data_IF_831483144417
#
_entry.id   IF_831483144417
#
_cell.length_a   1.000
_cell.length_b   1.000
_cell.length_c   1.000
_cell.angle_alpha   90.00
_cell.angle_beta   90.00
_cell.angle_gamma   90.00
#
_symmetry.space_group_name_H-M   'P 1'
#
loop_
_entity.id
_entity.type
_entity.pdbx_description
1 polymer ?
#
# COMPACT_ATOMS: atom_id res chain seq x y z
N UNK A 1 29.23 -59.50 66.48
CA UNK A 1 29.72 -59.05 65.06
C UNK A 1 28.18 -58.45 64.54
N UNK A 2 28.60 -57.45 63.75
CA UNK A 2 27.31 -55.99 63.03
C UNK A 2 26.78 -56.48 61.92
N UNK A 3 25.39 -56.34 62.26
CA UNK A 3 24.63 -56.18 61.06
C UNK A 3 24.89 -54.80 60.41
N UNK A 4 25.12 -54.90 58.69
CA UNK A 4 24.97 -53.64 58.06
C UNK A 4 23.88 -53.24 58.36
N UNK A 5 23.50 -51.63 58.50
CA UNK A 5 22.79 -51.07 58.35
C UNK A 5 21.87 -51.60 57.03
N UNK A 6 20.40 -51.78 56.73
CA UNK A 6 19.98 -51.87 55.31
C UNK A 6 19.98 -50.65 54.48
N UNK A 7 20.27 -50.94 52.99
CA UNK A 7 20.77 -50.11 52.26
C UNK A 7 19.61 -49.24 51.56
N UNK A 8 19.64 -48.12 52.03
CA UNK A 8 18.91 -46.94 51.64
C UNK A 8 19.13 -46.98 49.91
N UNK A 9 17.89 -47.29 49.23
CA UNK A 9 17.62 -47.01 47.63
C UNK A 9 17.96 -45.32 47.84
N UNK A 10 18.52 -45.03 47.13
CA UNK A 10 18.56 -43.44 47.02
C UNK A 10 17.18 -43.17 45.87
N UNK A 11 16.60 -42.60 46.85
CA UNK A 11 15.54 -41.84 45.55
C UNK A 11 16.28 -40.93 45.28
N UNK A 12 16.39 -41.38 43.82
CA UNK A 12 17.35 -40.50 42.77
C UNK A 12 16.44 -39.17 43.02
N UNK A 13 16.73 -38.01 43.24
CA UNK A 13 16.27 -36.70 43.06
C UNK A 13 16.34 -36.66 41.63
N UNK A 14 14.84 -36.10 40.73
CA UNK A 14 15.39 -36.22 39.02
C UNK A 14 16.10 -34.73 39.40
N UNK A 15 17.28 -34.65 39.69
CA UNK A 15 18.24 -33.17 39.66
C UNK A 15 18.59 -33.12 38.55
N UNK A 16 18.23 -33.72 37.34
CA UNK A 16 18.22 -32.69 36.38
C UNK A 16 17.46 -32.33 35.81
N UNK A 17 17.59 -30.67 35.87
CA UNK A 17 16.93 -29.46 35.19
C UNK A 17 16.61 -29.88 34.02
N UNK A 18 15.30 -30.30 33.08
CA UNK A 18 15.18 -30.82 31.91
C UNK A 18 16.34 -29.55 30.97
N UNK A 19 16.91 -29.69 29.77
CA UNK A 19 17.54 -29.19 29.12
C UNK A 19 16.44 -28.43 28.00
N UNK A 20 15.94 -27.41 28.32
CA UNK A 20 14.93 -26.65 27.28
C UNK A 20 15.16 -26.12 26.03
N UNK A 21 16.67 -26.56 25.95
CA UNK A 21 17.62 -26.11 24.27
C UNK A 21 17.22 -27.61 23.88
N UNK A 22 16.16 -27.12 22.61
CA UNK A 22 16.01 -28.02 21.46
C UNK A 22 15.64 -29.19 22.24
N UNK A 23 14.42 -28.62 23.09
CA UNK A 23 13.14 -29.38 23.49
C UNK A 23 12.17 -29.61 22.30
N UNK A 24 11.90 -31.03 22.20
CA UNK A 24 11.54 -31.73 21.25
C UNK A 24 9.77 -31.10 20.94
N UNK A 25 9.43 -30.51 22.24
CA UNK A 25 7.88 -29.38 22.30
C UNK A 25 7.04 -29.24 23.72
N UNK A 26 6.70 -28.33 23.66
CA UNK A 26 6.18 -27.21 24.39
C UNK A 26 4.67 -27.58 24.71
N UNK A 27 4.06 -28.35 25.55
CA UNK A 27 2.34 -28.34 25.80
C UNK A 27 1.74 -27.78 26.80
N UNK A 28 1.10 -26.36 26.70
CA UNK A 28 0.31 -25.86 27.45
C UNK A 28 -1.46 -26.34 27.72
N UNK A 29 -1.48 -27.03 28.98
CA UNK A 29 -3.13 -27.83 29.08
C UNK A 29 -3.63 -28.44 27.83
N UNK A 30 -2.69 -29.10 26.71
CA UNK A 30 -2.85 -29.59 25.41
C UNK A 30 -1.27 -30.33 25.25
N UNK A 31 -1.46 -31.27 24.69
CA UNK A 31 -0.09 -32.00 24.24
C UNK A 31 0.47 -31.32 22.99
N UNK A 32 1.93 -31.30 22.86
CA UNK A 32 2.41 -30.41 21.38
C UNK A 32 2.32 -31.71 20.39
N UNK A 33 2.58 -31.71 19.41
CA UNK A 33 3.03 -32.63 17.99
C UNK A 33 3.91 -32.17 17.42
N UNK A 34 4.48 -32.94 16.21
CA UNK A 34 5.41 -32.73 15.23
C UNK A 34 5.20 -31.63 14.77
N UNK A 35 3.65 -31.06 14.59
CA UNK A 35 3.39 -29.56 13.48
C UNK A 35 3.36 -28.52 14.88
N UNK A 36 2.75 -29.10 15.70
CA UNK A 36 2.81 -27.67 17.02
C UNK A 36 3.69 -27.86 17.68
N UNK A 37 4.99 -28.14 17.69
CA UNK A 37 6.05 -28.02 18.88
C UNK A 37 5.59 -26.91 20.17
N UNK A 38 5.29 -25.92 19.73
CA UNK A 38 4.47 -24.81 21.16
C UNK A 38 3.15 -25.02 20.78
N UNK A 39 2.38 -25.87 21.92
CA UNK A 39 0.69 -25.89 21.66
C UNK A 39 0.36 -25.44 22.51
N UNK A 40 -0.69 -24.54 23.27
CA UNK A 40 -1.38 -23.87 24.19
C UNK A 40 -2.89 -24.25 23.94
N UNK A 41 -3.68 -24.24 24.56
CA UNK A 41 -5.25 -24.85 25.32
C UNK A 41 -5.50 -23.88 26.12
N UNK A 42 -5.79 -22.47 26.11
CA UNK A 42 -5.47 -21.37 27.18
C UNK A 42 -7.30 -20.56 26.82
N UNK A 43 -7.45 -20.04 27.80
CA UNK A 43 -8.95 -18.71 27.20
C UNK A 43 -7.85 -17.77 26.87
N UNK A 44 -6.33 -17.51 27.25
CA UNK A 44 -5.80 -16.40 26.73
C UNK A 44 -4.41 -16.66 26.84
N UNK A 45 -3.62 -15.87 26.07
CA UNK A 45 -1.99 -16.08 25.94
C UNK A 45 -1.48 -14.65 25.93
N UNK A 46 -0.69 -13.99 27.12
CA UNK A 46 -0.61 -12.67 27.25
C UNK A 46 1.34 -13.01 27.14
N UNK A 47 1.61 -12.27 26.30
CA UNK A 47 3.07 -12.03 26.12
C UNK A 47 3.56 -10.39 26.21
N UNK A 48 4.04 -9.69 27.53
CA UNK A 48 4.36 -8.45 27.95
C UNK A 48 5.85 -8.25 28.00
N UNK A 49 6.12 -6.93 27.45
CA UNK A 49 7.15 -6.55 27.78
C UNK A 49 8.64 -6.00 28.78
N UNK A 50 9.21 -6.46 29.00
CA UNK A 50 10.45 -6.19 30.28
C UNK A 50 10.49 -4.75 30.41
N UNK A 51 10.27 -3.59 28.73
CA UNK A 51 10.65 -2.21 28.60
C UNK A 51 11.47 -2.79 27.02
N UNK A 52 11.11 -2.02 26.06
CA UNK A 52 11.41 -1.63 24.49
C UNK A 52 10.72 -2.64 23.32
N UNK A 53 9.60 -2.67 24.07
CA UNK A 53 8.33 -3.73 23.33
C UNK A 53 8.68 -5.54 23.57
N UNK A 54 7.68 -5.90 22.42
CA UNK A 54 7.46 -7.53 22.28
C UNK A 54 7.71 -7.26 20.71
N UNK A 55 8.80 -8.23 20.08
CA UNK A 55 8.50 -8.42 18.72
C UNK A 55 8.29 -10.08 18.21
N UNK A 56 7.39 -10.42 17.74
CA UNK A 56 6.92 -11.57 17.03
C UNK A 56 7.81 -11.86 15.75
N UNK A 57 8.98 -12.60 15.30
CA UNK A 57 9.64 -12.71 14.00
C UNK A 57 9.29 -14.27 13.51
N UNK A 58 8.73 -14.07 12.55
CA UNK A 58 8.29 -14.94 12.01
C UNK A 58 9.11 -15.16 10.49
N UNK A 59 9.45 -16.26 10.13
CA UNK A 59 10.51 -16.22 8.93
C UNK A 59 10.23 -17.51 8.05
N UNK A 60 9.98 -17.45 7.09
CA UNK A 60 9.92 -18.42 6.04
C UNK A 60 11.34 -19.15 5.19
N UNK A 61 10.80 -20.27 4.87
CA UNK A 61 12.25 -20.53 4.33
C UNK A 61 12.40 -20.23 2.75
N UNK A 62 11.54 -20.51 2.42
CA UNK A 62 11.31 -20.50 0.86
C UNK A 62 10.21 -18.74 0.30
N UNK A 63 10.51 -18.02 -0.96
CA UNK A 63 9.60 -17.52 -1.71
C UNK A 63 8.27 -17.59 -1.25
N UNK A 64 8.08 -18.68 -2.01
CA UNK A 64 6.95 -19.45 -1.75
C UNK A 64 6.32 -20.04 -0.49
N UNK A 65 6.55 -19.84 0.48
CA UNK A 65 6.93 -20.85 1.67
C UNK A 65 5.33 -19.82 2.38
N UNK A 66 5.02 -20.20 3.82
CA UNK A 66 3.89 -19.18 4.32
C UNK A 66 4.63 -18.77 5.93
N UNK A 67 4.47 -17.54 6.37
CA UNK A 67 4.69 -17.39 7.82
C UNK A 67 3.90 -15.98 7.96
N UNK A 68 2.99 -16.77 8.86
CA UNK A 68 1.89 -15.79 9.37
C UNK A 68 1.06 -16.14 10.52
N UNK A 69 -0.06 -15.56 10.86
CA UNK A 69 -0.73 -16.05 12.07
C UNK A 69 -2.45 -16.23 11.10
N UNK A 70 -2.97 -17.67 11.85
CA UNK A 70 -3.87 -18.20 11.48
C UNK A 70 -5.08 -17.85 12.47
N UNK A 71 -5.91 -17.31 12.37
CA UNK A 71 -7.31 -17.87 13.23
C UNK A 71 -8.23 -18.43 12.60
N UNK A 72 -8.68 -19.88 13.40
CA UNK A 72 -9.55 -20.50 13.10
C UNK A 72 -10.64 -20.86 14.08
N UNK A 73 -11.47 -21.58 13.72
CA UNK A 73 -12.66 -22.01 14.55
C UNK A 73 -12.65 -23.65 14.02
N UNK A 74 -12.68 -24.40 15.04
CA UNK A 74 -13.29 -25.44 15.32
C UNK A 74 -12.23 -26.38 14.39
N UNK A 75 -10.27 -25.83 14.42
CA UNK A 75 -9.23 -26.42 13.63
C UNK A 75 -9.52 -25.92 11.75
N UNK A 76 -10.89 -25.00 11.85
CA UNK A 76 -10.90 -24.27 10.21
C UNK A 76 -10.33 -22.83 9.91
N UNK A 77 -10.02 -22.80 8.82
CA UNK A 77 -9.14 -21.49 8.93
C UNK A 77 -10.27 -20.44 8.73
N UNK A 78 -10.37 -19.27 9.25
CA UNK A 78 -11.22 -17.84 9.22
C UNK A 78 -10.63 -16.86 9.08
N UNK A 79 -9.48 -16.64 9.27
CA UNK A 79 -8.59 -15.45 8.78
C UNK A 79 -7.48 -15.65 9.11
N UNK A 80 -6.72 -15.14 7.95
CA UNK A 80 -4.70 -15.46 8.00
C UNK A 80 -4.25 -13.67 8.08
N UNK A 81 -3.20 -13.40 8.09
CA UNK A 81 -2.07 -12.83 7.98
C UNK A 81 -0.79 -12.81 8.14
N UNK A 82 0.04 -12.31 7.08
CA UNK A 82 1.16 -12.51 7.00
C UNK A 82 1.72 -12.89 5.82
N UNK A 83 2.80 -13.18 5.45
CA UNK A 83 3.52 -13.52 3.61
C UNK A 83 2.93 -14.84 3.35
N UNK A 84 1.97 -14.61 2.68
CA UNK A 84 1.14 -15.90 2.49
C UNK A 84 1.52 -16.59 1.15
N UNK A 85 2.51 -17.36 0.83
CA UNK A 85 2.52 -17.55 -0.46
C UNK A 85 3.35 -16.77 -1.78
N UNK A 86 3.81 -15.87 -1.04
CA UNK A 86 5.04 -14.66 -1.76
C UNK A 86 5.42 -13.79 -0.57
N UNK A 87 6.04 -12.77 -1.34
CA UNK A 87 6.85 -11.97 -0.21
C UNK A 87 6.44 -10.45 0.24
N UNK A 88 4.65 -10.84 0.34
CA UNK A 88 3.56 -9.27 0.10
C UNK A 88 3.16 -9.70 1.54
N UNK A 89 2.41 -8.49 2.49
CA UNK A 89 1.99 -8.87 3.21
C UNK A 89 0.19 -9.02 3.10
N UNK A 90 -0.27 -9.98 3.11
CA UNK A 90 -1.88 -10.64 3.02
C UNK A 90 -2.28 -10.38 4.19
N UNK A 91 -3.71 -10.04 4.17
CA UNK A 91 -4.78 -10.14 5.11
C UNK A 91 -5.75 -10.76 4.52
N UNK A 92 -6.06 -12.65 4.54
CA UNK A 92 -7.01 -12.96 3.58
C UNK A 92 -8.27 -13.52 4.89
N UNK A 93 -9.36 -14.39 3.88
CA UNK A 93 -10.52 -14.69 5.67
C UNK A 93 -11.34 -15.32 4.33
N UNK A 94 -11.87 -16.86 4.97
CA UNK A 94 -11.83 -17.79 4.36
C UNK A 94 -13.57 -18.06 4.97
N UNK A 95 -15.01 -18.53 4.52
CA UNK A 95 -15.82 -18.90 5.12
C UNK A 95 -15.97 -20.25 5.29
N UNK A 96 -15.20 -21.38 4.37
CA UNK A 96 -15.08 -22.83 4.05
C UNK A 96 -14.05 -23.24 5.28
N UNK A 97 -12.51 -22.36 4.66
CA UNK A 97 -11.37 -23.12 5.42
C UNK A 97 -10.33 -23.36 4.31
N UNK A 98 -11.07 -23.52 3.36
CA UNK A 98 -10.13 -23.97 2.34
C UNK A 98 -9.74 -22.45 1.07
N UNK A 99 -11.26 -22.07 0.96
CA UNK A 99 -11.27 -20.77 -0.25
C UNK A 99 -11.03 -19.73 0.07
N UNK A 100 -9.86 -18.97 -0.14
CA UNK A 100 -9.26 -18.22 0.70
C UNK A 100 -9.68 -16.76 -0.20
N UNK A 101 -9.39 -15.66 0.53
CA UNK A 101 -10.22 -13.80 -0.30
C UNK A 101 -9.53 -13.00 0.04
N UNK A 102 -8.51 -12.46 -0.17
CA UNK A 102 -7.65 -11.06 0.66
C UNK A 102 -8.49 -9.97 0.76
N UNK A 103 -8.83 -9.68 1.75
CA UNK A 103 -9.32 -8.61 2.10
C UNK A 103 -8.71 -7.18 2.12
N UNK A 104 -7.17 -7.11 3.01
CA UNK A 104 -6.83 -5.99 2.53
C UNK A 104 -5.19 -6.46 2.30
N UNK A 105 -4.66 -5.92 1.67
CA UNK A 105 -3.49 -5.61 1.33
C UNK A 105 -3.21 -3.97 1.87
N UNK A 106 -2.27 -3.40 2.49
CA UNK A 106 -1.92 -2.50 2.76
C UNK A 106 -1.57 -1.72 1.71
N UNK A 107 -2.04 -0.86 1.09
CA UNK A 107 -1.87 -0.56 0.17
C UNK A 107 -1.66 1.05 -0.44
N UNK A 108 -1.25 1.68 1.21
CA UNK A 108 -0.58 3.30 0.82
C UNK A 108 0.85 3.03 0.04
N UNK A 109 0.95 3.16 -1.06
CA UNK A 109 2.17 3.04 -1.63
C UNK A 109 3.25 4.02 -1.51
N UNK A 110 2.33 5.27 -1.28
CA UNK A 110 3.56 6.51 -0.66
C UNK A 110 2.23 7.78 -0.34
N UNK A 111 2.87 8.53 0.53
CA UNK A 111 2.25 10.00 1.16
C UNK A 111 3.62 11.10 1.26
N UNK A 112 3.28 11.89 0.10
CA UNK A 112 4.14 12.66 0.12
C UNK A 112 3.52 14.47 -0.24
N UNK A 113 4.57 14.72 0.85
CA UNK A 113 3.82 16.71 0.75
C UNK A 113 4.37 17.18 -0.11
N UNK A 114 4.25 18.04 -0.91
CA UNK A 114 4.88 19.08 -1.81
C UNK A 114 4.60 20.55 -1.48
N UNK A 115 5.57 21.62 -1.55
CA UNK A 115 5.38 23.15 -1.61
C UNK A 115 5.70 23.72 -2.80
N UNK A 116 5.78 23.17 -4.14
CA UNK A 116 5.63 23.34 -5.47
C UNK A 116 4.67 24.25 -6.14
N UNK A 117 4.87 24.66 -6.89
CA UNK A 117 4.00 25.80 -7.27
C UNK A 117 4.30 26.35 -8.73
N UNK A 118 2.70 25.85 -9.50
CA UNK A 118 2.37 26.73 -10.63
C UNK A 118 2.17 28.12 -10.80
N UNK A 119 3.21 29.39 -11.55
CA UNK A 119 2.49 29.84 -11.67
C UNK A 119 2.35 30.43 -12.87
N UNK A 120 0.72 30.84 -13.24
CA UNK A 120 0.37 30.88 -14.49
C UNK A 120 1.16 31.74 -15.54
N UNK A 121 1.96 32.75 -14.21
CA UNK A 121 3.21 33.99 -15.27
C UNK A 121 4.59 33.33 -15.53
N UNK A 122 4.69 32.24 -15.12
CA UNK A 122 5.95 31.40 -15.39
C UNK A 122 5.86 30.02 -16.13
N UNK A 123 5.84 29.82 -17.42
CA UNK A 123 5.72 28.80 -18.58
C UNK A 123 4.05 28.40 -18.96
N UNK A 124 3.48 29.66 -19.10
CA UNK A 124 2.29 29.52 -19.17
C UNK A 124 2.13 28.44 -21.07
N UNK A 125 1.25 27.84 -21.39
CA UNK A 125 1.08 26.75 -22.00
C UNK A 125 1.90 25.68 -21.99
N UNK A 126 2.97 25.53 -21.09
CA UNK A 126 3.47 24.74 -20.57
C UNK A 126 3.18 23.67 -19.78
N UNK A 127 3.38 22.38 -19.61
CA UNK A 127 3.08 21.59 -18.54
C UNK A 127 4.35 21.75 -17.21
N UNK A 128 3.46 21.70 -15.88
CA UNK A 128 4.67 22.03 -14.97
C UNK A 128 4.09 20.73 -14.15
N UNK A 129 5.23 19.93 -14.42
CA UNK A 129 5.72 18.81 -13.96
C UNK A 129 6.67 18.53 -12.11
N UNK A 130 4.92 18.35 -11.39
CA UNK A 130 5.56 18.76 -9.94
C UNK A 130 6.76 17.88 -9.80
N UNK A 131 7.52 18.49 -8.62
CA UNK A 131 8.90 17.77 -8.27
C UNK A 131 8.50 16.09 -7.00
N UNK A 132 7.75 15.52 -7.30
CA UNK A 132 7.32 14.75 -6.70
C UNK A 132 8.16 13.71 -6.87
N UNK A 133 8.73 12.69 -6.26
CA UNK A 133 9.09 11.35 -6.47
C UNK A 133 8.42 10.04 -6.30
N UNK A 134 7.64 9.53 -7.17
CA UNK A 134 6.80 8.06 -6.71
C UNK A 134 7.72 7.65 -8.03
N UNK A 135 8.27 5.83 -7.76
CA UNK A 135 8.12 5.43 -9.11
C UNK A 135 7.74 4.12 -8.95
N UNK A 136 7.19 3.70 -9.30
CA UNK A 136 6.38 2.14 -10.43
C UNK A 136 7.47 1.33 -10.47
N UNK A 137 7.43 0.14 -9.30
CA UNK A 137 8.71 -0.90 -9.92
C UNK A 137 8.36 -1.76 -11.00
N UNK A 138 9.22 -2.11 -11.50
CA UNK A 138 9.37 -2.94 -13.19
C UNK A 138 8.27 -3.99 -12.71
N UNK A 139 6.94 -4.03 -13.59
CA UNK A 139 6.10 -5.81 -13.75
C UNK A 139 5.22 -5.28 -12.39
N UNK A 140 5.56 -4.33 -11.67
CA UNK A 140 4.05 -4.24 -10.77
C UNK A 140 2.78 -4.04 -11.50
N UNK A 141 2.55 -3.28 -12.33
CA UNK A 141 1.57 -3.25 -13.51
C UNK A 141 1.18 -4.52 -14.54
N UNK A 142 0.62 -5.40 -13.91
CA UNK A 142 0.18 -6.93 -14.69
C UNK A 142 -1.03 -6.66 -14.78
N UNK A 143 -1.68 -7.66 -15.96
CA UNK A 143 -3.04 -7.57 -16.36
C UNK A 143 -4.10 -7.69 -15.06
N UNK A 144 -5.09 -7.05 -14.78
CA UNK A 144 -6.11 -6.46 -13.57
C UNK A 144 -5.68 -5.58 -12.79
N UNK A 145 -4.24 -5.54 -12.31
CA UNK A 145 -3.51 -4.75 -11.58
C UNK A 145 -4.34 -3.22 -11.55
N UNK A 146 -4.15 -2.33 -10.47
CA UNK A 146 -5.20 -0.94 -10.40
C UNK A 146 -4.16 -0.69 -8.96
N UNK A 147 -3.94 0.98 -9.88
CA UNK A 147 -3.62 1.99 -8.52
C UNK A 147 -4.76 3.22 -8.66
N UNK A 148 -5.26 3.59 -7.44
CA UNK A 148 -5.09 4.72 -7.52
C UNK A 148 -4.17 6.55 -6.80
N UNK A 149 -4.15 7.27 -7.98
CA UNK A 149 -3.75 8.31 -7.31
C UNK A 149 -4.24 9.38 -7.02
N UNK A 150 -4.25 10.22 -6.11
CA UNK A 150 -4.93 11.01 -5.34
C UNK A 150 -4.36 12.81 -5.29
N UNK A 151 -4.42 13.79 -5.84
CA UNK A 151 -3.35 14.99 -5.75
C UNK A 151 -4.46 15.83 -5.33
N UNK A 152 -4.04 16.46 -3.92
CA UNK A 152 -4.70 17.66 -3.60
C UNK A 152 -3.49 18.63 -3.65
N UNK A 153 -4.40 20.22 -4.10
CA UNK A 153 -4.17 21.70 -4.32
C UNK A 153 -4.12 22.80 -3.45
N UNK A 154 -3.78 23.32 -3.03
CA UNK A 154 -4.05 24.84 -3.13
C UNK A 154 -4.19 26.09 -4.33
N UNK A 155 -5.40 26.11 -4.27
CA UNK A 155 -5.67 27.16 -5.89
C UNK A 155 -5.66 28.78 -4.76
N UNK A 156 -4.61 30.03 -5.96
CA UNK A 156 -4.93 31.26 -5.73
C UNK A 156 -5.16 31.68 -7.17
N UNK A 157 -5.73 32.10 -7.24
CA UNK A 157 -6.27 33.20 -8.46
C UNK A 157 -6.90 34.88 -8.68
N UNK A 158 -6.54 34.98 -9.77
CA UNK A 158 -6.88 36.71 -10.12
C UNK A 158 -8.44 36.93 -9.99
N UNK A 159 -8.68 37.85 -11.02
CA UNK A 159 -10.34 38.03 -11.28
C UNK A 159 -10.47 37.50 -12.48
N UNK A 160 -9.24 37.09 -13.36
CA UNK A 160 -9.38 36.47 -14.85
C UNK A 160 -8.97 35.30 -15.34
N UNK A 161 -8.74 34.29 -14.26
CA UNK A 161 -7.77 33.08 -14.50
C UNK A 161 -7.76 32.41 -15.72
N UNK A 162 -6.78 32.12 -16.10
CA UNK A 162 -6.62 31.39 -17.21
C UNK A 162 -7.14 29.98 -17.08
N UNK A 163 -7.31 29.11 -18.09
CA UNK A 163 -8.00 27.53 -18.19
C UNK A 163 -7.18 27.17 -17.38
N UNK A 164 -7.06 25.81 -16.40
CA UNK A 164 -6.55 24.86 -16.27
C UNK A 164 -6.62 23.63 -15.97
N UNK A 165 -5.81 22.78 -16.49
CA UNK A 165 -5.99 21.30 -16.47
C UNK A 165 -4.53 20.44 -15.86
N UNK A 166 -5.51 18.81 -15.41
CA UNK A 166 -5.03 18.27 -14.40
C UNK A 166 -4.46 16.94 -15.48
N UNK A 167 -2.60 16.50 -15.16
CA UNK A 167 -2.45 15.34 -15.91
C UNK A 167 -1.87 14.62 -14.49
N UNK A 168 -1.58 13.29 -15.22
CA UNK A 168 -0.91 12.32 -14.49
C UNK A 168 -0.10 11.78 -15.52
N UNK A 169 1.11 11.32 -15.37
CA UNK A 169 2.32 10.97 -16.25
C UNK A 169 2.57 9.63 -15.92
N UNK A 170 2.90 8.89 -16.78
CA UNK A 170 4.25 7.69 -16.42
C UNK A 170 5.26 7.34 -17.30
N UNK A 171 6.74 8.09 -16.69
CA UNK A 171 7.48 8.76 -17.39
C UNK A 171 6.96 9.59 -18.37
N UNK A 172 7.32 9.90 -19.28
CA UNK A 172 7.17 11.17 -20.66
C UNK A 172 5.69 11.04 -21.05
N UNK A 173 5.02 9.76 -20.71
CA UNK A 173 3.55 9.37 -21.29
C UNK A 173 2.50 9.97 -20.62
N UNK A 174 1.68 11.24 -20.87
CA UNK A 174 0.33 11.46 -20.39
C UNK A 174 -0.77 10.15 -20.43
N UNK A 175 -1.39 9.13 -19.26
CA UNK A 175 -1.91 8.36 -19.20
C UNK A 175 -3.54 8.74 -18.93
N UNK A 176 -3.38 10.38 -18.09
CA UNK A 176 -4.73 10.81 -17.70
C UNK A 176 -4.65 11.85 -17.73
N UNK A 177 -5.88 12.95 -18.21
CA UNK A 177 -5.92 14.60 -18.52
C UNK A 177 -7.12 14.52 -18.11
N UNK A 178 -7.67 15.85 -17.44
CA UNK A 178 -8.96 16.49 -17.28
C UNK A 178 -9.42 17.49 -18.58
N UNK A 179 -10.28 17.50 -18.60
CA UNK A 179 -10.92 19.25 -19.62
C UNK A 179 -10.17 19.98 -18.89
N UNK A 180 -9.97 21.02 -19.98
CA UNK A 180 -9.56 22.45 -19.27
C UNK A 180 -10.74 22.72 -18.51
N UNK A 181 -10.67 23.57 -17.22
CA UNK A 181 -11.74 24.50 -17.05
C UNK A 181 -11.41 26.00 -16.42
N UNK A 182 -12.00 26.54 -16.27
CA UNK A 182 -11.95 28.48 -15.32
C UNK A 182 -11.90 28.27 -13.92
N UNK A 183 -10.93 28.34 -12.81
CA UNK A 183 -11.03 28.29 -11.89
C UNK A 183 -12.11 29.67 -11.53
N UNK A 184 -12.98 29.33 -9.96
CA UNK A 184 -13.61 30.68 -9.90
C UNK A 184 -12.96 31.63 -9.67
N UNK A 185 -12.97 33.05 -10.15
CA UNK A 185 -12.99 34.64 -9.99
C UNK A 185 -12.52 34.80 -8.57
N UNK A 186 -11.39 34.95 -8.26
CA UNK A 186 -11.11 35.72 -6.87
C UNK A 186 -10.41 34.67 -5.77
N UNK A 187 -10.91 33.15 -5.69
CA UNK A 187 -10.37 32.40 -4.72
C UNK A 187 -9.27 32.75 -4.33
N UNK A 188 -9.05 32.51 -3.00
CA UNK A 188 -7.47 32.35 -2.46
C UNK A 188 -7.43 30.96 -1.58
N UNK A 189 -6.42 30.70 -1.79
CA UNK A 189 -5.84 29.16 -0.51
C UNK A 189 -6.69 28.20 -0.82
N UNK A 190 -7.82 28.49 -1.98
CA UNK A 190 -8.94 27.38 -2.00
C UNK A 190 -8.26 25.69 -2.04
N UNK A 191 -9.09 24.87 -1.76
CA UNK A 191 -8.75 23.32 -1.79
C UNK A 191 -8.94 22.94 -2.72
N UNK A 192 -8.48 22.24 -3.97
CA UNK A 192 -8.90 21.26 -4.78
C UNK A 192 -8.33 19.90 -4.62
N UNK A 193 -9.03 18.96 -5.43
CA UNK A 193 -8.17 17.29 -5.63
C UNK A 193 -8.65 17.10 -6.99
N UNK A 194 -7.89 15.89 -7.28
CA UNK A 194 -8.13 15.23 -8.25
C UNK A 194 -7.92 13.77 -7.70
N UNK A 195 -8.14 12.84 -8.47
CA UNK A 195 -8.01 11.55 -8.56
C UNK A 195 -8.38 10.59 -9.72
N UNK A 196 -7.35 9.98 -9.80
CA UNK A 196 -6.96 9.10 -10.91
C UNK A 196 -7.23 7.57 -10.65
N UNK A 197 -7.98 6.45 -11.30
CA UNK A 197 -7.85 5.21 -11.66
C UNK A 197 -6.93 4.71 -12.87
N UNK A 198 -6.01 4.26 -12.12
CA UNK A 198 -5.09 3.50 -13.59
C UNK A 198 -5.18 2.04 -13.07
N UNK A 199 -5.46 1.37 -14.69
CA UNK A 199 -5.74 -0.75 -14.34
C UNK A 199 -4.63 -0.45 -15.32
N UNK A 200 -3.85 -1.63 -15.31
CA UNK A 200 -3.05 -2.45 -16.30
C UNK A 200 -4.36 -3.51 -16.92
N UNK A 201 -4.48 -3.59 -18.03
CA UNK A 201 -5.60 -4.43 -19.20
C UNK A 201 -4.55 -5.86 -19.98
N UNK A 202 -3.33 -5.45 -19.96
CA UNK A 202 -2.56 -6.13 -20.11
C UNK A 202 -1.18 -6.69 -19.31
N UNK A 203 -0.67 -7.86 -19.51
CA UNK A 203 0.80 -7.97 -18.59
C UNK A 203 2.07 -7.43 -18.78
N UNK A 204 2.93 -7.33 -18.20
CA UNK A 204 4.28 -6.43 -18.34
C UNK A 204 5.04 -6.28 -19.36
N UNK A 205 4.62 -5.69 -20.39
CA UNK A 205 5.90 -5.76 -21.40
C UNK A 205 6.33 -4.16 -21.96
N UNK A 206 7.37 -4.07 -23.09
CA UNK A 206 7.61 -2.72 -23.73
C UNK A 206 6.54 -2.23 -24.00
N UNK A 207 5.61 -2.17 -23.93
CA UNK A 207 4.56 -1.15 -24.92
C UNK A 207 2.51 -1.95 -24.34
N UNK A 208 2.85 -2.25 -22.75
CA UNK A 208 1.21 -2.72 -22.52
C UNK A 208 -0.15 -1.47 -22.18
N UNK A 209 -0.88 -2.55 -22.57
CA UNK A 209 -1.98 -1.24 -22.52
C UNK A 209 -2.48 -1.21 -20.93
N UNK A 210 -2.88 0.18 -20.74
CA UNK A 210 -3.09 0.52 -19.23
C UNK A 210 -4.44 1.68 -20.01
N UNK A 211 -5.62 1.61 -19.18
CA UNK A 211 -6.81 2.28 -18.78
C UNK A 211 -6.49 3.44 -17.35
N UNK A 212 -7.28 4.55 -17.99
CA UNK A 212 -7.18 5.45 -16.51
C UNK A 212 -8.62 6.78 -16.60
N UNK A 213 -9.11 6.21 -15.64
CA UNK A 213 -10.10 6.88 -15.26
C UNK A 213 -10.04 8.30 -14.62
N UNK A 214 -10.83 9.03 -14.58
CA UNK A 214 -11.09 10.06 -13.53
C UNK A 214 -11.82 9.95 -12.32
N UNK A 215 -11.56 9.56 -11.44
CA UNK A 215 -12.40 9.09 -10.46
C UNK A 215 -12.84 10.64 -9.12
N UNK A 216 -12.36 11.49 -9.28
CA UNK A 216 -12.54 12.64 -8.84
C UNK A 216 -12.13 13.58 -9.49
N UNK A 217 -13.05 14.62 -8.96
CA UNK A 217 -12.70 16.35 -9.98
C UNK A 217 -12.64 17.20 -8.95
N UNK A 218 -11.33 18.51 -9.31
CA UNK A 218 -11.44 19.53 -8.47
C UNK A 218 -12.73 20.33 -7.82
N UNK A 219 -12.79 19.44 -6.26
CA UNK A 219 -14.06 19.99 -5.80
C UNK A 219 -13.73 21.22 -5.36
N UNK A 220 -14.37 22.41 -5.40
CA UNK A 220 -14.50 23.69 -4.71
C UNK A 220 -13.74 24.81 -5.51
N UNK A 221 -13.16 24.90 -7.06
CA UNK A 221 -12.21 25.60 -7.45
C UNK A 221 -13.02 25.90 -8.87
N UNK A 222 -13.99 25.65 -9.06
CA UNK A 222 -15.02 25.87 -10.58
C UNK A 222 -16.07 24.90 -11.27
N UNK A 223 -16.80 25.24 -12.51
CA UNK A 223 -17.44 24.14 -13.16
C UNK A 223 -17.62 23.50 -14.10
N UNK A 224 -16.56 22.37 -13.75
CA UNK A 224 -15.47 21.78 -14.66
C UNK A 224 -16.81 20.45 -15.29
N UNK A 225 -16.91 20.68 -16.84
CA UNK A 225 -17.57 19.98 -17.42
C UNK A 225 -16.64 18.94 -17.92
N UNK A 226 -16.92 17.84 -16.71
CA UNK A 226 -16.15 16.88 -16.67
C UNK A 226 -15.71 15.23 -16.95
N UNK A 227 -15.06 15.38 -18.53
CA UNK A 227 -14.35 14.41 -19.19
C UNK A 227 -13.03 14.26 -19.39
N UNK A 228 -12.36 12.87 -19.42
CA UNK A 228 -10.99 12.52 -19.65
C UNK A 228 -10.76 12.61 -20.86
N UNK A 229 -9.77 13.43 -22.05
CA UNK A 229 -9.85 13.65 -22.86
C UNK A 229 -8.30 12.68 -23.58
N UNK A 230 -7.98 12.08 -22.95
CA UNK A 230 -6.99 11.34 -23.28
C UNK A 230 -7.01 10.00 -24.25
N UNK A 231 -7.18 9.61 -25.33
CA UNK A 231 -7.63 8.39 -25.69
C UNK A 231 -6.79 6.91 -24.95
N UNK A 232 -7.83 6.01 -24.87
CA UNK A 232 -7.98 4.58 -24.44
C UNK A 232 -7.59 3.84 -25.18
N UNK A 233 -6.83 2.74 -24.84
CA UNK A 233 -5.76 2.53 -23.50
C UNK A 233 -4.46 2.84 -24.45
N UNK A 234 -3.91 3.47 -22.92
CA UNK A 234 -2.48 4.05 -23.32
C UNK A 234 -1.66 3.35 -23.20
N UNK A 235 -0.28 2.91 -24.33
CA UNK A 235 0.63 2.10 -24.06
C UNK A 235 2.19 2.24 -23.10
N UNK A 236 2.16 1.77 -21.94
CA UNK A 236 3.45 2.09 -21.76
C UNK A 236 4.29 1.03 -20.86
N UNK A 237 5.87 0.93 -20.83
CA UNK A 237 6.58 0.36 -20.90
C UNK A 237 6.61 0.09 -19.36
N UNK A 238 5.85 -0.98 -18.99
CA UNK A 238 5.40 -1.65 -17.34
C UNK A 238 6.69 -2.95 -17.03
N UNK A 239 7.23 -3.26 -17.93
CA UNK A 239 7.95 -3.88 -18.04
C UNK A 239 9.74 -3.21 -17.22
N UNK A 240 9.30 -1.78 -17.34
CA UNK A 240 10.60 -0.83 -16.74
C UNK A 240 10.03 -0.43 -15.61
N UNK A 241 11.50 0.45 -14.77
CA UNK A 241 10.83 1.65 -13.91
C UNK A 241 9.97 2.56 -14.35
N UNK A 242 8.41 3.50 -13.92
CA UNK A 242 7.77 4.17 -14.25
C UNK A 242 7.62 5.17 -13.30
N UNK A 243 8.11 6.25 -13.65
CA UNK A 243 8.25 7.32 -12.72
C UNK A 243 6.70 7.80 -12.71
N UNK A 244 5.92 7.87 -11.63
CA UNK A 244 4.92 8.55 -11.51
C UNK A 244 4.34 9.90 -11.21
N UNK A 245 4.34 10.90 -12.30
CA UNK A 245 4.24 12.58 -12.01
C UNK A 245 2.66 13.01 -12.50
N UNK A 246 2.49 13.98 -11.62
CA UNK A 246 1.50 14.79 -11.51
C UNK A 246 1.82 16.31 -12.29
N UNK A 247 0.55 16.39 -13.02
CA UNK A 247 0.88 17.86 -13.60
C UNK A 247 0.39 18.63 -14.18
N UNK A 248 0.21 19.92 -13.52
CA UNK A 248 -0.73 21.06 -14.32
C UNK A 248 -0.09 21.86 -15.29
N UNK A 249 -1.33 23.01 -16.08
CA UNK A 249 -0.96 23.49 -17.48
C UNK A 249 -1.76 24.48 -17.38
N UNK A 250 -1.25 25.94 -17.06
CA UNK A 250 -2.10 27.22 -17.17
C UNK A 250 -2.34 27.22 -18.61
N UNK A 251 -3.45 27.56 -19.57
CA UNK A 251 -3.58 27.56 -20.83
C UNK A 251 -3.10 28.92 -21.50
N UNK A 252 -2.69 30.12 -20.41
CA UNK A 252 -2.30 31.41 -20.96
C UNK A 252 -1.76 31.72 -19.63
N UNK A 253 -1.03 32.80 -20.00
CA UNK A 253 -0.93 34.25 -18.78
C UNK A 253 -2.05 34.69 -18.02
N UNK A 254 -2.13 34.47 -17.28
CA UNK A 254 -3.44 35.17 -16.08
C UNK A 254 -2.60 36.91 -16.20
N UNK A 255 -3.70 37.73 -15.90
CA UNK A 255 -3.54 38.76 -14.98
C UNK A 255 -3.61 38.51 -13.79
N UNK A 256 -2.25 39.09 -13.24
CA UNK A 256 -2.69 39.36 -11.18
C UNK A 256 -1.83 37.59 -11.27
N UNK A 257 -2.53 37.47 -9.41
CA UNK A 257 -1.93 36.13 -9.04
C UNK A 257 -2.99 34.94 -9.78
N UNK A 258 -2.25 33.84 -10.26
CA UNK A 258 -2.79 32.97 -10.40
C UNK A 258 -2.15 31.51 -10.15
N UNK A 259 -1.98 30.55 -9.31
CA UNK A 259 -1.05 29.88 -9.05
C UNK A 259 -1.50 28.60 -8.46
N UNK A 260 -1.18 27.32 -8.58
CA UNK A 260 -1.83 26.11 -8.10
C UNK A 260 -0.58 25.44 -7.36
N UNK A 261 -0.73 24.94 -6.54
CA UNK A 261 0.03 24.58 -5.39
C UNK A 261 -0.03 22.93 -4.88
N UNK A 262 0.77 22.20 -5.94
CA UNK A 262 1.01 20.20 -4.47
C UNK A 262 1.08 20.56 -3.97
N UNK A 263 0.30 20.10 -2.71
CA UNK A 263 0.13 20.24 -1.16
C UNK A 263 0.24 18.61 -0.74
N UNK A 264 -0.15 17.87 -1.15
CA UNK A 264 -0.77 16.20 -0.89
C UNK A 264 -0.70 15.78 -2.40
N UNK A 265 0.05 14.59 -2.06
CA UNK A 265 0.37 13.18 -3.56
C UNK A 265 -0.14 12.11 -2.57
N UNK A 266 -1.38 11.02 -2.81
CA UNK A 266 -1.20 9.76 -2.56
C UNK A 266 -1.64 9.11 -3.15
N UNK A 267 -0.87 7.59 -3.14
CA UNK A 267 -0.59 6.59 -4.05
C UNK A 267 -1.35 5.27 -3.65
N UNK A 268 -2.50 5.07 -3.98
CA UNK A 268 -2.73 3.48 -3.81
C UNK A 268 -2.53 2.29 -4.33
N UNK A 269 -2.21 1.34 -4.27
CA UNK A 269 -2.38 0.27 -5.10
C UNK A 269 -4.10 -0.48 -4.37
N UNK A 270 -5.00 -1.21 -5.40
CA UNK A 270 -6.16 -1.50 -5.24
C UNK A 270 -6.67 -2.97 -5.59
N UNK A 271 -5.73 -3.91 -6.09
CA UNK A 271 -5.45 -5.37 -6.17
C UNK A 271 -4.23 -5.85 -5.86
#
# INVERSE_FOLDING_TARGET
MMAPPRGGHPVALLSEVPSLQNAPGVGVNTSFDVTNKLAVKSSAVLFDNIGHGVQFKVNKSADTDTASLLYQTGYSGRAEMGLCGDDNFHLKTSADGSTWIDGIVQRTLSIQNSGDVNDSSSGAGLDHDYSLAFSIPPNFLRAGRAIRVSAHYRVTVGSAPPLLTHKIKLGSVIVGQTGGYTPNPGETNVQAAVSWLIQAIADPSGASGIECALSSIPSGVGSATNTSVTPMPVLVPTNGVLALEVSTLWASAGTGVNQIKLSQLIIEALN
#
